data_IF_911321182095
#
_entry.id   IF_911321182095
#
_cell.length_a   1.000
_cell.length_b   1.000
_cell.length_c   1.000
_cell.angle_alpha   90.00
_cell.angle_beta   90.00
_cell.angle_gamma   90.00
#
_symmetry.space_group_name_H-M   'P 1'
#
loop_
_entity.id
_entity.type
_entity.pdbx_description
1 polymer ?
#
# COMPACT_ATOMS: atom_id res chain seq x y z
N UNK A 1 -0.71 71.95 15.32
CA UNK A 1 -1.25 70.75 14.29
C UNK A 1 -0.56 70.39 13.16
N UNK A 2 0.16 70.19 12.81
CA UNK A 2 0.95 70.52 11.27
C UNK A 2 1.21 69.20 10.54
N UNK A 3 0.15 68.89 9.27
CA UNK A 3 -0.42 67.89 8.63
C UNK A 3 1.08 67.62 7.87
N UNK A 4 1.66 66.47 7.68
CA UNK A 4 3.10 66.03 7.26
C UNK A 4 2.20 65.38 5.77
N UNK A 5 2.39 66.33 4.87
CA UNK A 5 2.40 66.02 3.00
C UNK A 5 3.14 64.18 3.02
N UNK A 6 2.27 63.67 2.55
CA UNK A 6 2.78 61.83 2.50
C UNK A 6 3.11 62.28 1.05
N UNK A 7 4.34 63.25 0.70
CA UNK A 7 4.96 63.44 -0.85
C UNK A 7 6.35 63.24 -0.76
N UNK A 8 6.96 63.40 0.10
CA UNK A 8 8.41 63.61 0.02
C UNK A 8 9.04 62.27 0.27
N UNK A 9 9.06 61.55 -0.84
CA UNK A 9 10.54 60.31 -1.36
C UNK A 9 11.37 60.82 -1.96
N UNK A 10 12.59 61.13 -1.42
CA UNK A 10 13.61 62.01 -2.29
C UNK A 10 13.65 61.15 -3.62
N UNK A 11 14.14 61.86 -4.41
CA UNK A 11 14.36 61.41 -5.99
C UNK A 11 15.67 60.62 -5.95
N UNK A 12 16.31 60.43 -5.53
CA UNK A 12 17.37 60.06 -4.97
C UNK A 12 17.82 58.47 -3.86
N UNK A 13 16.62 57.65 -4.64
CA UNK A 13 17.00 56.55 -3.74
C UNK A 13 17.57 55.62 -4.66
N UNK A 14 19.05 55.27 -4.89
CA UNK A 14 20.06 54.33 -5.15
C UNK A 14 19.14 52.89 -5.24
N UNK A 15 19.02 52.55 -6.52
CA UNK A 15 18.60 51.26 -6.84
C UNK A 15 19.28 49.93 -6.60
N UNK A 16 20.41 49.97 -6.16
CA UNK A 16 21.26 49.04 -5.48
C UNK A 16 20.71 48.71 -3.90
N UNK A 17 20.28 49.86 -3.13
CA UNK A 17 19.75 49.94 -2.00
C UNK A 17 18.14 49.24 -2.22
N UNK A 18 17.52 50.05 -2.96
CA UNK A 18 16.23 49.40 -3.22
C UNK A 18 16.13 47.88 -3.48
N UNK A 19 17.50 46.72 -4.76
CA UNK A 19 17.82 45.74 -5.08
C UNK A 19 17.80 44.87 -3.31
N UNK A 20 18.82 45.88 -2.54
CA UNK A 20 19.39 45.02 -1.36
C UNK A 20 18.27 44.81 -0.47
N UNK A 21 17.35 45.56 0.14
CA UNK A 21 15.78 45.73 0.76
C UNK A 21 15.28 44.37 0.38
N UNK A 22 14.99 44.54 -1.00
CA UNK A 22 14.00 43.69 -1.54
C UNK A 22 14.45 42.40 -1.24
N UNK A 23 15.88 41.86 -1.86
CA UNK A 23 16.65 40.80 -1.43
C UNK A 23 16.67 40.04 -0.40
N UNK A 24 17.03 41.55 0.77
CA UNK A 24 16.46 40.67 2.34
C UNK A 24 15.26 40.32 2.37
N UNK A 25 14.19 41.42 1.94
CA UNK A 25 12.73 40.77 2.44
C UNK A 25 12.24 39.46 1.90
N UNK A 26 12.68 39.18 0.84
CA UNK A 26 12.66 37.57 0.35
C UNK A 26 13.14 36.92 1.27
N UNK A 27 14.26 37.28 1.53
CA UNK A 27 14.94 35.77 2.52
C UNK A 27 14.55 35.54 4.03
N UNK A 28 13.32 36.94 4.52
CA UNK A 28 13.18 36.84 5.66
C UNK A 28 11.57 36.21 5.58
N UNK A 29 10.64 36.87 4.06
CA UNK A 29 9.50 36.78 3.83
C UNK A 29 9.17 35.76 3.22
N UNK A 30 9.61 34.28 2.98
CA UNK A 30 9.24 33.45 2.33
C UNK A 30 8.47 32.30 3.75
N UNK A 31 7.60 32.65 3.64
CA UNK A 31 6.46 31.18 4.28
C UNK A 31 7.30 30.02 3.98
N UNK A 32 7.96 29.85 4.86
CA UNK A 32 8.39 28.22 5.35
C UNK A 32 7.17 27.51 4.91
N UNK A 33 7.29 27.05 3.82
CA UNK A 33 6.58 25.99 3.45
C UNK A 33 6.76 24.74 4.39
N UNK A 34 5.47 24.64 4.97
CA UNK A 34 5.86 23.38 5.68
C UNK A 34 6.26 22.21 5.25
N UNK A 35 7.14 21.72 5.67
CA UNK A 35 8.11 20.65 4.79
C UNK A 35 7.33 19.17 5.59
N UNK A 36 5.99 19.37 4.86
CA UNK A 36 5.00 18.50 4.60
C UNK A 36 4.36 18.48 3.88
N UNK A 37 4.53 19.29 2.48
CA UNK A 37 3.11 19.23 1.92
C UNK A 37 2.72 17.62 0.78
N UNK A 38 3.48 16.45 1.61
CA UNK A 38 4.12 15.49 0.74
C UNK A 38 3.23 13.59 1.13
N UNK A 39 2.77 13.64 2.75
CA UNK A 39 2.74 13.12 3.47
C UNK A 39 1.25 12.82 3.97
N UNK A 40 0.00 13.09 2.99
CA UNK A 40 -0.98 12.81 3.73
C UNK A 40 -1.24 11.26 3.41
N UNK A 41 -0.69 10.38 3.23
CA UNK A 41 -0.71 8.74 2.78
C UNK A 41 -0.33 7.94 4.24
N UNK A 42 0.17 9.10 5.29
CA UNK A 42 0.80 7.99 6.27
C UNK A 42 -0.33 8.22 7.49
N UNK A 43 -1.14 7.23 7.62
CA UNK A 43 -1.79 7.11 8.45
C UNK A 43 -0.50 6.73 9.88
N UNK A 44 0.14 7.83 10.50
CA UNK A 44 0.39 7.81 11.91
C UNK A 44 -0.52 6.95 12.90
N UNK A 45 0.20 6.01 13.30
CA UNK A 45 -1.00 5.29 14.50
C UNK A 45 -0.17 5.80 15.84
N UNK A 46 -0.91 6.65 16.55
CA UNK A 46 -0.45 7.32 17.96
C UNK A 46 0.26 7.02 18.50
N UNK A 47 0.80 5.25 18.38
CA UNK A 47 1.65 4.76 19.35
C UNK A 47 2.48 4.05 18.80
N UNK A 48 3.56 4.97 17.68
CA UNK A 48 4.95 5.20 17.49
C UNK A 48 5.82 3.98 16.90
N UNK A 49 5.20 3.52 15.76
CA UNK A 49 5.80 3.00 14.92
C UNK A 49 5.10 3.39 13.36
N UNK A 50 5.48 3.79 12.69
CA UNK A 50 4.97 3.90 11.30
C UNK A 50 4.82 3.14 10.57
N UNK A 51 4.17 1.97 10.04
CA UNK A 51 3.95 1.24 8.91
C UNK A 51 3.66 1.88 7.46
N UNK A 52 4.89 1.96 6.75
CA UNK A 52 4.83 2.28 5.21
C UNK A 52 4.46 0.65 4.61
N UNK A 53 3.49 1.31 3.97
CA UNK A 53 3.02 -0.16 3.10
C UNK A 53 3.66 0.22 2.10
N UNK A 54 4.72 -0.74 1.51
CA UNK A 54 6.00 -0.11 0.38
C UNK A 54 4.81 -0.84 -0.52
N UNK A 55 4.52 -0.30 -1.41
CA UNK A 55 3.87 -0.51 -3.14
C UNK A 55 5.18 -0.34 -3.78
N UNK A 56 5.48 -1.33 -4.13
CA UNK A 56 6.66 -1.83 -5.36
C UNK A 56 6.49 -0.42 -6.14
N UNK A 57 7.38 0.30 -6.92
CA UNK A 57 7.45 1.13 -8.04
C UNK A 57 7.03 0.12 -9.49
N UNK A 58 7.74 -1.10 -9.53
CA UNK A 58 7.01 -1.78 -10.70
C UNK A 58 6.40 -2.76 -10.27
N UNK A 59 4.98 -2.03 -10.44
CA UNK A 59 3.59 -3.04 -10.06
C UNK A 59 3.67 -3.81 -11.44
N UNK A 60 3.37 -4.89 -11.54
CA UNK A 60 2.36 -5.20 -12.84
C UNK A 60 1.75 -5.02 -13.33
N UNK A 61 0.97 -4.51 -14.54
CA UNK A 61 0.14 -3.62 -15.63
C UNK A 61 -1.02 -4.46 -14.36
N UNK A 62 -1.13 -5.58 -14.25
CA UNK A 62 -2.56 -6.46 -13.98
C UNK A 62 -2.19 -6.88 -12.81
N UNK A 63 -1.68 -5.71 -12.13
CA UNK A 63 -1.34 -6.50 -10.20
C UNK A 63 -0.66 -5.44 -9.53
N UNK A 64 -0.43 -5.43 -7.91
CA UNK A 64 0.11 -4.64 -7.21
C UNK A 64 1.28 -5.62 -6.01
N UNK A 65 1.89 -5.29 -5.95
CA UNK A 65 2.72 -6.05 -4.62
C UNK A 65 2.60 -5.23 -3.53
N UNK A 66 2.53 -5.59 -2.69
CA UNK A 66 2.94 -5.19 -1.22
C UNK A 66 3.53 -5.69 -0.16
N UNK A 67 4.43 -4.75 0.97
CA UNK A 67 5.41 -5.45 1.30
C UNK A 67 4.96 -4.41 2.73
N UNK A 68 5.16 -5.07 3.99
CA UNK A 68 4.28 -4.90 5.21
C UNK A 68 5.49 -5.20 6.39
N UNK A 69 6.03 -4.33 7.24
CA UNK A 69 6.94 -4.74 8.35
C UNK A 69 6.05 -5.16 9.49
N UNK A 70 7.31 -6.50 10.06
CA UNK A 70 6.91 -7.38 11.27
C UNK A 70 7.43 -6.81 12.31
N UNK A 71 7.02 -7.24 13.62
CA UNK A 71 7.48 -6.68 14.61
C UNK A 71 9.21 -7.25 14.82
N UNK A 72 9.10 -8.33 14.31
CA UNK A 72 10.60 -8.99 14.43
C UNK A 72 11.89 -8.76 13.44
N UNK A 73 11.08 -7.68 12.48
CA UNK A 73 12.27 -6.70 11.54
C UNK A 73 12.33 -7.35 10.34
N UNK A 74 11.29 -8.88 10.11
CA UNK A 74 11.26 -9.44 8.72
C UNK A 74 10.29 -8.90 7.97
N UNK A 75 10.17 -8.97 7.02
CA UNK A 75 9.27 -8.46 5.91
C UNK A 75 7.55 -9.55 5.49
N UNK A 76 6.32 -8.85 5.67
CA UNK A 76 5.58 -10.26 4.89
C UNK A 76 5.24 -9.41 3.79
N UNK A 77 5.17 -10.28 2.12
CA UNK A 77 4.65 -9.86 0.69
C UNK A 77 3.58 -10.57 0.54
N UNK A 78 2.90 -9.61 0.02
CA UNK A 78 1.32 -9.49 -0.62
C UNK A 78 1.19 -9.29 -2.33
N UNK A 79 1.37 -10.35 -3.39
CA UNK A 79 1.55 -10.01 -4.31
C UNK A 79 -0.39 -10.16 -5.05
N UNK A 80 -0.66 -9.35 -6.19
CA UNK A 80 -1.84 -9.32 -6.07
C UNK A 80 -1.89 -9.47 -7.89
N UNK A 81 -2.38 -10.33 -8.22
CA UNK A 81 -2.83 -10.51 -9.98
C UNK A 81 -4.51 -10.63 -10.18
N UNK A 82 -4.59 -9.59 -11.47
CA UNK A 82 -6.32 -9.18 -11.75
C UNK A 82 -6.14 -10.00 -13.25
N UNK A 83 -6.70 -10.81 -13.62
CA UNK A 83 -7.15 -11.46 -15.06
C UNK A 83 -8.16 -11.56 -14.98
N UNK A 84 -8.59 -12.19 -16.11
CA UNK A 84 -9.65 -12.51 -17.00
C UNK A 84 -10.32 -13.46 -15.40
N UNK A 85 -9.55 -14.09 -15.01
CA UNK A 85 -10.08 -15.01 -13.72
C UNK A 85 -10.91 -14.63 -12.31
N UNK A 86 -10.24 -13.19 -12.65
CA UNK A 86 -10.44 -12.06 -11.12
C UNK A 86 -9.57 -12.33 -10.58
N UNK A 87 -9.69 -11.56 -9.52
CA UNK A 87 -8.60 -11.61 -8.74
C UNK A 87 -7.93 -12.40 -7.73
N UNK A 88 -6.56 -12.53 -7.61
CA UNK A 88 -5.97 -13.85 -7.17
C UNK A 88 -4.84 -13.44 -6.14
N UNK A 89 -4.86 -12.92 -4.80
CA UNK A 89 -3.66 -13.13 -3.77
C UNK A 89 -2.45 -14.15 -3.92
N UNK A 90 -1.37 -13.78 -3.83
CA UNK A 90 -0.41 -14.98 -3.76
C UNK A 90 0.42 -14.40 -2.08
N UNK A 91 0.52 -14.98 -1.13
CA UNK A 91 1.71 -14.57 -0.31
C UNK A 91 1.77 -15.99 0.39
N UNK A 92 3.08 -15.96 1.21
CA UNK A 92 3.38 -16.86 1.90
C UNK A 92 2.57 -17.09 3.60
N UNK A 93 1.50 -16.01 3.56
CA UNK A 93 1.32 -15.69 5.05
C UNK A 93 -0.41 -15.83 4.61
N UNK A 94 -0.89 -16.47 3.43
CA UNK A 94 -2.40 -16.84 3.19
C UNK A 94 -2.39 -18.21 3.77
N UNK A 95 -3.28 -18.50 4.75
CA UNK A 95 -3.23 -19.87 5.48
C UNK A 95 -3.78 -20.93 3.99
N UNK A 96 -2.89 -21.91 4.64
CA UNK A 96 -2.86 -22.71 3.49
C UNK A 96 -4.05 -23.98 4.05
N UNK A 97 -5.05 -24.39 2.93
CA UNK A 97 -5.75 -25.61 3.61
C UNK A 97 -5.10 -26.45 4.38
N UNK A 98 -6.14 -27.04 5.52
CA UNK A 98 -6.00 -28.58 5.96
C UNK A 98 -5.55 -29.48 5.17
N UNK A 99 -4.66 -30.47 5.72
CA UNK A 99 -4.71 -31.74 5.02
C UNK A 99 -5.85 -32.49 4.69
N UNK A 100 -5.76 -33.24 3.70
CA UNK A 100 -7.35 -34.15 3.80
C UNK A 100 -7.49 -34.87 5.51
N UNK A 101 -8.90 -35.47 5.69
CA UNK A 101 -8.47 -36.23 6.96
C UNK A 101 -8.32 -37.21 6.64
N UNK A 102 -8.31 -38.27 7.50
CA UNK A 102 -7.45 -39.62 7.53
C UNK A 102 -8.77 -40.83 6.75
N UNK A 103 -9.86 -40.46 7.40
CA UNK A 103 -11.26 -41.36 6.64
C UNK A 103 -11.57 -40.58 5.35
N UNK A 104 -11.36 -39.39 5.13
CA UNK A 104 -11.60 -39.28 3.97
C UNK A 104 -10.65 -39.87 2.27
N UNK A 105 -9.09 -40.39 2.66
CA UNK A 105 -8.30 -41.10 2.16
C UNK A 105 -8.80 -42.34 2.46
N UNK A 106 -9.27 -42.95 3.60
CA UNK A 106 -9.86 -43.97 3.65
C UNK A 106 -11.07 -44.44 2.61
N UNK A 107 -11.82 -43.56 2.76
CA UNK A 107 -13.29 -43.27 1.88
C UNK A 107 -12.84 -43.52 0.52
N UNK A 108 -11.46 -42.79 0.25
CA UNK A 108 -11.27 -42.53 -1.56
C UNK A 108 -10.11 -44.25 -1.44
N UNK A 109 -10.19 -44.89 -0.93
CA UNK A 109 -9.48 -45.95 -1.31
C UNK A 109 -10.50 -47.31 -1.11
N UNK A 110 -11.43 -47.25 -0.33
CA UNK A 110 -12.34 -48.32 -0.48
C UNK A 110 -13.27 -47.86 -1.60
N UNK A 111 -13.22 -46.57 -2.18
CA UNK A 111 -14.33 -46.75 -3.43
C UNK A 111 -13.61 -46.82 -4.41
N UNK A 112 -12.31 -46.69 -4.63
CA UNK A 112 -11.02 -47.19 -5.64
C UNK A 112 -10.95 -48.99 -5.75
N UNK A 113 -10.92 -49.35 -4.44
CA UNK A 113 -11.39 -50.89 -4.29
C UNK A 113 -12.40 -51.33 -4.88
N UNK A 114 -13.35 -50.68 -4.49
CA UNK A 114 -15.14 -51.27 -4.94
C UNK A 114 -14.90 -50.99 -6.19
N UNK A 115 -14.48 -49.35 -6.80
CA UNK A 115 -14.51 -49.37 -8.46
C UNK A 115 -13.77 -50.68 -9.71
N UNK A 116 -12.42 -51.48 -9.04
CA UNK A 116 -11.55 -52.22 -9.32
C UNK A 116 -12.40 -53.49 -9.04
N UNK A 117 -13.37 -53.58 -8.21
CA UNK A 117 -13.66 -54.81 -7.78
C UNK A 117 -15.36 -54.76 -9.15
N UNK A 118 -15.27 -53.91 -10.32
CA UNK A 118 -16.19 -53.47 -10.78
C UNK A 118 -17.72 -53.36 -10.45
N UNK A 119 -18.21 -52.69 -8.82
CA UNK A 119 -19.31 -52.21 -8.50
C UNK A 119 -19.47 -50.72 -8.68
N UNK A 120 -20.42 -51.00 -9.32
CA UNK A 120 -21.10 -49.40 -9.98
C UNK A 120 -22.10 -49.35 -9.41
N UNK A 121 -21.64 -48.21 -8.45
CA UNK A 121 -23.22 -47.56 -7.55
C UNK A 121 -23.76 -46.28 -8.25
N UNK A 122 -23.45 -46.25 -9.21
CA UNK A 122 -24.64 -45.35 -9.74
C UNK A 122 -25.47 -46.48 -11.16
N UNK A 123 -25.41 -47.55 -10.82
CA UNK A 123 -26.28 -48.86 -11.76
C UNK A 123 -27.99 -48.74 -10.82
N UNK A 124 -28.80 -47.89 -11.77
CA UNK A 124 -30.06 -48.15 -10.87
C UNK A 124 -30.92 -49.50 -10.25
N UNK A 125 -30.23 -50.64 -10.71
CA UNK A 125 -30.28 -51.85 -10.34
C UNK A 125 -29.27 -52.10 -9.34
N UNK A 126 -27.92 -51.86 -8.86
CA UNK A 126 -27.21 -52.37 -7.85
C UNK A 126 -28.30 -52.07 -6.26
N UNK A 127 -28.36 -53.35 -6.14
CA UNK A 127 -29.28 -53.75 -4.70
C UNK A 127 -28.15 -54.22 -3.75
N UNK A 128 -28.17 -53.65 -2.58
CA UNK A 128 -26.88 -54.07 -1.59
C UNK A 128 -27.67 -55.29 -0.55
#
# INVERSE_FOLDING_TARGET
MKIINANTIDSNININLILSLALFAIAFGLPQLPRNVFDERFRTSERGIPFRILRSEVSPINGANFRFPFRDGTFGEVRYVADENGYRPESALIPTPHPLPAHAIEQIRVAAEQRARGINWEDPNYRI
#
